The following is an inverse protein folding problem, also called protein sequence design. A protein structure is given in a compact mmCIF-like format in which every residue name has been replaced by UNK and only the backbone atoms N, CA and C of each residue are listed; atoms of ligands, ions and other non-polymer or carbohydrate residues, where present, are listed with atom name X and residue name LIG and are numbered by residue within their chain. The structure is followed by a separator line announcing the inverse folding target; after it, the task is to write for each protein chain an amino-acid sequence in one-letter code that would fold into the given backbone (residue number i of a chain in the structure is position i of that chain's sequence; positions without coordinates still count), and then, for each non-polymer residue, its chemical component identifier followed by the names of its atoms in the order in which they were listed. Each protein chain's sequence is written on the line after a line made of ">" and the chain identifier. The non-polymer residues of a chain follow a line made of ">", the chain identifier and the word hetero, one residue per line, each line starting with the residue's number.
data_IF_806158379877
#
_entry.id   IF_806158379877
#
_cell.length_a   1.000
_cell.length_b   1.000
_cell.length_c   1.000
_cell.angle_alpha   90.00
_cell.angle_beta   90.00
_cell.angle_gamma   90.00
#
_symmetry.space_group_name_H-M   'P 1'
#
loop_
_entity.id
_entity.type
_entity.pdbx_description
1 polymer ?
#
# COMPACT_ATOMS: atom_id res chain seq x y z
N UNK A 1 43.64 -22.47 -19.80
CA UNK A 1 42.16 -22.24 -20.14
C UNK A 1 41.69 -22.00 -19.02
N UNK A 2 41.07 -20.89 -18.47
CA UNK A 2 40.70 -20.25 -17.11
C UNK A 2 39.27 -20.27 -17.76
N UNK A 3 38.18 -20.67 -16.93
CA UNK A 3 36.52 -20.83 -16.63
C UNK A 3 36.49 -19.48 -16.52
N UNK A 4 35.79 -18.95 -17.36
CA UNK A 4 35.20 -17.29 -17.14
C UNK A 4 33.55 -17.95 -16.64
N UNK A 5 33.81 -17.51 -15.57
CA UNK A 5 32.60 -17.05 -14.38
C UNK A 5 32.54 -15.68 -14.60
N UNK A 6 31.95 -14.63 -15.81
CA UNK A 6 31.51 -13.67 -15.23
C UNK A 6 30.79 -13.46 -13.58
N UNK A 7 31.06 -12.54 -12.75
CA UNK A 7 30.56 -12.29 -12.07
C UNK A 7 29.66 -11.27 -12.07
N UNK A 8 28.94 -11.02 -13.10
CA UNK A 8 27.83 -10.56 -12.82
C UNK A 8 27.02 -9.88 -11.67
N UNK A 9 27.34 -9.36 -10.79
CA UNK A 9 27.32 -8.60 -9.69
C UNK A 9 25.97 -7.83 -10.11
N UNK A 10 24.81 -9.17 -9.95
CA UNK A 10 23.28 -8.53 -9.63
C UNK A 10 23.29 -7.18 -9.08
N UNK A 11 23.07 -5.48 -9.86
CA UNK A 11 22.85 -4.53 -9.57
C UNK A 11 21.30 -4.52 -8.79
N UNK A 12 21.44 -5.36 -7.59
CA UNK A 12 19.96 -5.08 -6.74
C UNK A 12 19.78 -3.87 -6.22
N UNK A 13 20.31 -2.29 -6.89
CA UNK A 13 19.71 -1.20 -6.08
C UNK A 13 18.87 -0.69 -6.81
N UNK A 14 18.52 -1.23 -7.76
CA UNK A 14 17.09 -0.04 -8.40
C UNK A 14 15.84 -1.19 -7.71
N UNK A 15 14.71 -0.37 -7.59
CA UNK A 15 13.59 -0.65 -7.56
C UNK A 15 12.86 -1.57 -8.18
N UNK A 16 12.83 -2.77 -7.78
CA UNK A 16 11.87 -4.29 -8.27
C UNK A 16 10.55 -3.91 -7.79
N UNK A 17 10.06 -3.77 -8.70
CA UNK A 17 8.36 -3.57 -8.39
C UNK A 17 7.66 -4.85 -8.63
N UNK A 18 6.86 -4.62 -7.75
CA UNK A 18 6.02 -6.16 -8.10
C UNK A 18 5.32 -6.33 -8.82
N UNK A 19 4.50 -7.48 -9.66
CA UNK A 19 3.57 -7.75 -10.73
C UNK A 19 2.89 -6.38 -11.05
N UNK A 20 2.98 -5.90 -11.86
CA UNK A 20 2.14 -4.50 -11.99
C UNK A 20 2.35 -3.43 -11.23
N UNK A 21 3.12 -3.18 -10.30
CA UNK A 21 3.31 -2.38 -9.75
C UNK A 21 3.88 -1.17 -9.86
N UNK A 22 4.37 -1.09 -11.13
CA UNK A 22 4.94 0.25 -11.75
C UNK A 22 3.37 0.77 -12.58
N UNK A 23 2.66 0.21 -12.86
CA UNK A 23 1.43 0.60 -13.27
C UNK A 23 0.85 0.84 -12.49
N UNK A 24 1.15 0.33 -11.34
CA UNK A 24 -0.13 0.65 -10.27
C UNK A 24 0.12 1.94 -9.45
N UNK A 25 1.37 2.44 -9.50
CA UNK A 25 2.01 3.33 -8.97
C UNK A 25 1.45 4.61 -9.90
N UNK A 26 1.78 4.61 -11.47
CA UNK A 26 1.77 5.66 -12.18
C UNK A 26 0.40 6.20 -12.24
N UNK A 27 -0.91 5.06 -11.79
CA UNK A 27 -2.13 5.16 -12.09
C UNK A 27 -2.53 5.98 -10.61
N UNK A 28 -2.20 5.66 -9.54
CA UNK A 28 -2.26 6.17 -8.14
C UNK A 28 -2.05 7.74 -8.08
N UNK A 29 -0.27 7.78 -8.84
CA UNK A 29 -0.14 9.47 -9.43
C UNK A 29 -0.90 10.33 -9.98
N UNK A 30 -1.76 9.55 -11.30
CA UNK A 30 -2.30 10.59 -11.80
C UNK A 30 -3.67 10.74 -11.21
N UNK A 31 -4.18 10.00 -10.19
CA UNK A 31 -5.38 10.34 -9.37
C UNK A 31 -5.10 11.24 -8.54
N UNK A 32 -3.65 11.58 -7.48
CA UNK A 32 -3.76 12.32 -6.68
C UNK A 32 -3.93 13.90 -6.52
N UNK A 33 -4.27 14.52 -5.68
CA UNK A 33 -4.65 13.47 -4.50
C UNK A 33 -6.16 12.99 -4.33
N UNK A 34 -6.12 11.84 -2.91
CA UNK A 34 -7.15 11.50 -2.12
C UNK A 34 -8.00 12.64 -2.20
N UNK A 35 -9.39 12.47 -2.26
CA UNK A 35 -10.46 12.88 -1.35
C UNK A 35 -10.43 13.06 0.25
N UNK A 36 -10.97 13.99 0.30
CA UNK A 36 -10.83 14.20 1.84
C UNK A 36 -11.55 12.73 2.82
N UNK A 37 -10.66 12.17 3.50
CA UNK A 37 -11.39 10.91 4.04
C UNK A 37 -11.36 9.57 3.15
N UNK A 38 -10.90 9.59 1.96
CA UNK A 38 -11.39 8.37 0.81
C UNK A 38 -10.15 7.90 0.79
N UNK A 39 -9.07 7.52 1.20
CA UNK A 39 -7.67 7.12 1.40
C UNK A 39 -8.08 5.64 0.85
N UNK A 40 -8.80 4.86 1.78
CA UNK A 40 -9.19 3.52 1.07
C UNK A 40 -10.00 3.03 -0.12
N UNK A 41 -10.85 4.70 -0.88
CA UNK A 41 -11.41 4.48 -1.88
C UNK A 41 -10.49 4.55 -2.69
N UNK A 42 -9.05 5.92 -2.54
CA UNK A 42 -8.34 5.93 -3.49
C UNK A 42 -7.87 5.04 -4.04
N UNK A 43 -6.83 4.06 -2.93
CA UNK A 43 -6.32 2.54 -3.30
C UNK A 43 -7.18 1.78 -4.18
N UNK A 44 -8.21 1.90 -3.25
CA UNK A 44 -9.12 0.64 -3.92
C UNK A 44 -9.15 1.09 -6.04
N UNK A 45 -9.69 2.13 -5.75
CA UNK A 45 -9.63 3.23 -7.12
C UNK A 45 -8.48 2.67 -8.49
N UNK A 46 -6.89 3.17 -7.63
CA UNK A 46 -6.14 2.82 -8.42
C UNK A 46 -5.56 1.22 -8.65
N UNK A 47 -6.13 0.17 -7.77
CA UNK A 47 -6.27 -1.35 -7.97
C UNK A 47 -7.25 -1.11 -9.17
N UNK A 48 -8.43 -0.88 -9.14
CA UNK A 48 -9.41 -1.46 -10.30
C UNK A 48 -8.87 -0.92 -11.67
N UNK A 49 -7.98 0.60 -11.51
CA UNK A 49 -7.63 1.42 -12.65
C UNK A 49 -6.51 0.38 -13.62
N UNK A 50 -5.74 -0.05 -12.40
CA UNK A 50 -4.43 -0.61 -12.96
C UNK A 50 -4.61 -1.77 -13.30
N UNK A 51 -6.18 -2.66 -13.15
CA UNK A 51 -6.39 -3.68 -13.57
C UNK A 51 -7.19 -3.70 -14.89
N UNK A 52 -6.97 -2.26 -15.80
CA UNK A 52 -7.62 -1.49 -17.10
C UNK A 52 -9.05 -1.51 -16.95
N UNK A 53 -9.80 -1.58 -15.65
CA UNK A 53 -11.10 -0.45 -15.35
C UNK A 53 -11.57 0.85 -15.07
N UNK A 54 -11.48 1.69 -16.23
CA UNK A 54 -11.63 3.03 -16.26
C UNK A 54 -12.98 3.36 -15.89
N UNK A 55 -13.27 5.13 -16.28
CA UNK A 55 -14.76 5.22 -15.51
C UNK A 55 -15.53 5.37 -14.25
N UNK A 56 -14.40 4.63 -13.36
CA UNK A 56 -14.73 4.85 -12.45
C UNK A 56 -14.08 5.91 -11.50
N UNK A 57 -14.78 6.90 -10.24
CA UNK A 57 -13.79 7.36 -9.42
C UNK A 57 -14.28 7.23 -8.11
N UNK A 58 -13.32 7.92 -7.00
CA UNK A 58 -12.86 7.67 -5.47
C UNK A 58 -14.40 7.91 -4.77
N UNK A 59 -14.91 8.50 -5.29
CA UNK A 59 -16.35 8.41 -4.85
C UNK A 59 -17.45 7.17 -4.93
N UNK A 60 -17.65 6.71 -6.05
CA UNK A 60 -17.80 5.17 -6.58
C UNK A 60 -17.39 4.14 -5.91
N UNK A 61 -16.33 4.29 -5.69
CA UNK A 61 -15.35 3.32 -4.39
C UNK A 61 -15.68 3.24 -3.60
N UNK A 62 -15.74 4.51 -2.76
CA UNK A 62 -16.33 5.33 -1.45
C UNK A 62 -17.80 4.44 -1.14
N UNK A 63 -18.53 4.96 -1.93
CA UNK A 63 -20.20 4.89 -1.62
C UNK A 63 -20.02 2.91 -1.65
N UNK A 64 -19.67 2.60 -2.69
CA UNK A 64 -19.59 1.18 -3.13
C UNK A 64 -19.18 0.17 -1.88
N UNK A 65 -18.02 1.15 -1.17
CA UNK A 65 -17.38 0.38 0.42
C UNK A 65 -18.59 0.70 1.36
N UNK A 66 -19.03 1.78 1.67
CA UNK A 66 -19.87 1.65 2.45
C UNK A 66 -18.78 2.72 3.15
N UNK A 67 -18.03 3.66 2.80
CA UNK A 67 -17.47 4.67 3.63
C UNK A 67 -18.26 5.50 4.42
N UNK A 68 -17.52 5.74 5.39
CA UNK A 68 -17.98 7.68 6.40
C UNK A 68 -16.93 7.97 6.36
N UNK A 69 -17.61 9.21 6.39
CA UNK A 69 -16.39 10.41 6.07
C UNK A 69 -16.53 10.70 7.68
N UNK A 70 -15.59 11.68 8.00
CA UNK A 70 -15.13 12.14 9.21
C UNK A 70 -14.21 13.86 9.01
N UNK A 71 -14.46 14.39 10.14
CA UNK A 71 -12.88 15.27 9.90
C UNK A 71 -11.56 14.78 9.37
N UNK A 72 -11.04 15.29 8.42
CA UNK A 72 -9.98 15.29 8.06
C UNK A 72 -8.29 16.17 7.98
N UNK A 73 -7.57 14.91 8.36
CA UNK A 73 -6.41 15.24 8.74
C UNK A 73 -5.61 15.42 7.60
N UNK A 74 -4.58 16.52 7.23
CA UNK A 74 -3.56 15.92 6.24
C UNK A 74 -2.40 16.44 6.79
N UNK A 75 -1.66 15.69 5.49
CA UNK A 75 -0.18 16.26 5.71
C UNK A 75 -0.17 17.91 5.72
N UNK A 76 0.88 18.24 6.17
CA UNK A 76 1.66 19.80 6.14
C UNK A 76 2.23 19.97 4.98
N UNK A 77 0.92 21.13 4.09
CA UNK A 77 0.80 21.31 2.97
C UNK A 77 -0.34 21.18 2.15
N UNK A 78 -0.72 19.97 2.85
CA UNK A 78 -1.81 19.70 1.55
C UNK A 78 -2.95 20.60 2.19
N UNK A 79 -3.80 21.10 1.18
CA UNK A 79 -4.94 21.89 0.98
C UNK A 79 -6.61 20.89 0.99
N UNK A 80 -6.29 19.55 1.07
CA UNK A 80 -7.12 18.98 0.94
C UNK A 80 -8.42 18.89 -0.62
N UNK A 81 -9.27 17.86 -0.49
CA UNK A 81 -9.81 18.03 -1.89
C UNK A 81 -11.24 17.25 -1.48
N UNK A 82 -12.39 18.39 -1.77
CA UNK A 82 -13.74 18.64 -1.32
C UNK A 82 -14.71 18.19 -2.71
N UNK A 83 -14.41 17.70 -4.01
CA UNK A 83 -15.21 18.09 -4.94
C UNK A 83 -15.84 16.71 -5.04
N UNK A 84 -16.95 16.37 -4.31
CA UNK A 84 -17.65 15.20 -4.13
C UNK A 84 -18.90 15.09 -5.13
N UNK A 85 -18.84 14.09 -5.90
CA UNK A 85 -19.89 13.80 -6.70
C UNK A 85 -21.49 13.13 -6.22
N UNK A 86 -20.71 12.11 -5.52
CA UNK A 86 -22.19 11.32 -4.99
C UNK A 86 -21.89 12.10 -3.34
N UNK A 87 -23.03 11.84 -2.85
CA UNK A 87 -23.35 11.91 -1.13
C UNK A 87 -22.53 10.70 -0.72
N UNK A 88 -22.11 10.78 0.44
CA UNK A 88 -21.68 9.85 1.43
C UNK A 88 -21.93 10.30 3.08
N UNK A 89 -22.16 9.25 3.67
CA UNK A 89 -22.90 9.67 5.18
C UNK A 89 -21.57 10.45 6.09
N UNK A 90 -21.63 11.03 6.58
CA UNK A 90 -20.65 12.16 7.22
C UNK A 90 -20.89 11.91 9.19
N UNK A 91 -19.71 11.77 9.76
CA UNK A 91 -20.17 11.65 11.49
C UNK A 91 -19.11 12.49 11.41
N UNK A 92 -19.12 13.26 13.06
CA UNK A 92 -18.19 14.07 13.88
C UNK A 92 -17.09 13.02 14.39
N UNK A 93 -17.59 12.06 14.72
CA UNK A 93 -16.67 11.81 15.60
C UNK A 93 -15.62 10.84 14.51
N UNK A 94 -14.41 11.26 14.58
CA UNK A 94 -13.70 10.53 13.89
C UNK A 94 -13.37 9.27 14.01
N UNK A 95 -13.69 8.06 15.31
CA UNK A 95 -13.52 6.74 15.36
C UNK A 95 -14.95 6.05 14.70
N UNK A 96 -15.76 6.76 14.04
CA UNK A 96 -17.06 6.34 13.65
C UNK A 96 -16.44 6.38 12.07
N UNK A 97 -15.49 6.94 11.39
CA UNK A 97 -15.46 7.55 10.41
C UNK A 97 -14.33 6.45 9.75
N UNK A 98 -14.20 6.21 8.36
CA UNK A 98 -12.99 5.34 7.40
C UNK A 98 -14.16 4.76 6.39
N UNK A 99 -13.28 3.10 5.81
CA UNK A 99 -13.77 2.78 5.39
C UNK A 99 -13.60 0.81 5.77
N UNK A 100 -14.25 0.18 5.97
CA UNK A 100 -14.06 -1.30 6.78
C UNK A 100 -13.45 -1.67 5.45
N UNK A 101 -12.67 -2.81 6.10
CA UNK A 101 -11.39 -3.62 4.88
C UNK A 101 -12.53 -4.43 3.69
N UNK A 102 -13.29 -5.39 4.96
CA UNK A 102 -14.51 -6.10 4.38
C UNK A 102 -15.59 -5.15 3.27
N UNK A 103 -15.23 -4.14 3.41
CA UNK A 103 -16.57 -3.30 2.54
C UNK A 103 -15.31 -2.69 1.08
N UNK A 104 -14.27 -2.55 1.53
CA UNK A 104 -13.28 -1.62 -0.14
C UNK A 104 -13.35 -3.83 -0.53
N UNK A 105 -13.34 -4.36 -0.01
CA UNK A 105 -12.67 -5.99 -0.94
C UNK A 105 -14.04 -6.21 -1.41
N UNK A 106 -15.38 -6.03 -0.41
CA UNK A 106 -16.56 -6.48 -1.51
C UNK A 106 -16.77 -5.41 -2.38
N UNK A 107 -16.44 -4.23 -2.76
CA UNK A 107 -16.55 -3.03 -3.66
C UNK A 107 -15.52 -3.58 -4.38
N UNK A 108 -14.48 -3.72 -4.65
CA UNK A 108 -13.31 -4.40 -5.90
C UNK A 108 -13.92 -5.49 -6.26
N UNK A 109 -14.72 -6.21 -5.80
CA UNK A 109 -15.11 -7.62 -6.11
C UNK A 109 -16.32 -6.88 -7.21
N UNK A 110 -17.48 -6.18 -6.26
CA UNK A 110 -18.85 -6.19 -6.96
C UNK A 110 -18.42 -4.56 -8.27
N UNK A 111 -17.23 -4.16 -8.35
CA UNK A 111 -17.34 -2.79 -9.29
C UNK A 111 -16.36 -3.63 -10.36
N UNK A 112 -15.66 -4.60 -10.19
CA UNK A 112 -14.96 -5.39 -11.22
C UNK A 112 -15.63 -6.38 -11.77
N UNK A 113 -17.31 -6.75 -11.27
CA UNK A 113 -18.14 -7.73 -11.68
C UNK A 113 -17.52 -8.92 -11.36
N UNK A 114 -16.97 -9.14 -10.32
CA UNK A 114 -16.08 -10.31 -10.05
C UNK A 114 -14.83 -11.05 -11.04
N UNK A 115 -14.11 -10.07 -11.50
CA UNK A 115 -13.12 -10.26 -12.25
C UNK A 115 -11.86 -10.08 -11.43
N UNK A 116 -12.04 -9.10 -10.24
CA UNK A 116 -11.19 -8.90 -9.35
C UNK A 116 -11.17 -9.84 -8.06
N UNK A 117 -10.83 -10.11 -7.17
CA UNK A 117 -10.68 -10.76 -5.62
C UNK A 117 -9.82 -9.60 -4.87
N UNK A 118 -10.20 -9.30 -3.77
CA UNK A 118 -9.46 -8.21 -2.96
C UNK A 118 -9.24 -9.42 -1.49
N UNK A 119 -7.98 -10.13 -1.56
CA UNK A 119 -7.57 -10.94 -0.29
C UNK A 119 -7.25 -10.70 0.92
N UNK A 120 -8.08 -10.25 2.13
CA UNK A 120 -7.56 -9.76 3.57
C UNK A 120 -6.35 -10.79 3.83
N UNK A 121 -5.22 -9.98 4.33
CA UNK A 121 -4.29 -10.79 4.97
C UNK A 121 -3.73 -10.08 6.48
N UNK A 122 -3.58 -10.73 7.35
CA UNK A 122 -3.27 -10.54 9.05
C UNK A 122 -2.99 -10.81 9.61
N UNK A 123 -2.20 -11.21 10.76
CA UNK A 123 -1.27 -11.42 11.39
C UNK A 123 -0.55 -10.94 12.38
N UNK A 124 0.49 -11.64 12.97
CA UNK A 124 1.78 -11.24 14.02
C UNK A 124 3.03 -10.60 12.83
N UNK A 125 2.62 -9.74 12.53
CA UNK A 125 3.69 -9.11 11.30
C UNK A 125 5.21 -8.88 11.60
N UNK A 126 5.69 -9.48 11.26
CA UNK A 126 7.37 -9.57 11.40
C UNK A 126 7.72 -9.08 9.99
N UNK A 127 9.35 -8.39 10.30
CA UNK A 127 9.99 -8.18 9.00
C UNK A 127 9.58 -9.72 7.52
N UNK A 128 10.60 -10.64 8.37
CA UNK A 128 10.48 -12.07 7.55
C UNK A 128 9.23 -12.02 6.99
N UNK A 129 7.73 -12.24 7.62
CA UNK A 129 6.28 -12.24 7.28
C UNK A 129 5.85 -11.67 6.22
N UNK A 130 6.34 -10.29 5.92
CA UNK A 130 5.84 -9.04 4.94
C UNK A 130 6.71 -9.51 4.00
N UNK A 131 8.14 -9.94 4.60
CA UNK A 131 9.33 -9.92 3.13
C UNK A 131 8.63 -11.47 2.42
N UNK A 132 8.70 -12.26 3.33
CA UNK A 132 7.50 -13.62 2.46
C UNK A 132 7.08 -13.91 2.09
N UNK A 133 5.37 -12.57 2.39
CA UNK A 133 4.75 -12.56 1.56
C UNK A 133 4.66 -12.03 0.56
N UNK A 134 4.99 -10.71 0.41
CA UNK A 134 5.81 -9.99 -0.75
C UNK A 134 6.56 -10.86 -1.79
N UNK A 135 7.16 -11.46 -1.38
CA UNK A 135 8.31 -12.62 -2.76
C UNK A 135 6.98 -13.60 -2.98
N UNK A 136 6.27 -14.04 -1.83
CA UNK A 136 5.01 -15.12 -2.22
C UNK A 136 4.09 -14.35 -3.61
N UNK A 137 3.81 -13.11 -3.84
CA UNK A 137 3.62 -12.82 -4.77
C UNK A 137 3.93 -12.66 -6.30
N UNK A 138 4.89 -12.74 -6.27
CA UNK A 138 6.04 -12.07 -7.31
C UNK A 138 5.41 -13.62 -8.81
N UNK A 139 4.55 -14.71 -8.14
CA UNK A 139 4.23 -15.91 -9.43
C UNK A 139 2.52 -15.29 -9.70
N UNK A 140 2.33 -14.26 -9.26
CA UNK A 140 1.09 -13.69 -9.53
C UNK A 140 0.70 -12.80 -10.90
N UNK A 141 0.37 -12.69 -11.92
CA UNK A 141 0.44 -12.10 -12.95
C UNK A 141 0.49 -10.73 -13.01
N UNK A 142 -0.12 -9.83 -11.57
CA UNK A 142 -0.89 -8.73 -11.65
C UNK A 142 -1.12 -8.52 -9.92
N UNK A 143 -0.58 -8.16 -9.12
CA UNK A 143 -1.13 -7.79 -7.77
C UNK A 143 -0.78 -6.09 -7.23
N UNK A 144 -2.05 -6.10 -6.62
CA UNK A 144 -2.37 -4.04 -5.89
C UNK A 144 -2.26 -4.68 -4.46
N UNK A 145 -1.07 -4.31 -3.99
CA UNK A 145 -1.12 -4.74 -2.18
C UNK A 145 -1.93 -3.27 -1.38
N UNK A 146 -2.56 -3.17 -0.92
CA UNK A 146 -3.71 -1.72 -0.05
C UNK A 146 -3.55 -2.00 1.45
N UNK A 147 -2.23 -1.57 1.65
CA UNK A 147 -1.86 -1.50 3.29
C UNK A 147 -3.20 -0.63 4.31
N UNK A 148 -3.57 -1.09 5.43
CA UNK A 148 -3.81 -0.34 6.40
C UNK A 148 -2.86 -0.43 7.23
N UNK A 149 -2.27 1.25 7.50
CA UNK A 149 -1.21 1.08 8.40
C UNK A 149 -1.47 2.23 9.53
N UNK A 150 -0.23 2.28 10.49
CA UNK A 150 -0.32 3.87 11.63
C UNK A 150 0.57 4.36 10.75
N UNK A 151 0.47 5.43 10.16
CA UNK A 151 1.62 6.37 9.71
C UNK A 151 2.24 7.14 10.49
N UNK A 152 1.93 6.69 11.46
CA UNK A 152 2.70 7.27 12.71
C UNK A 152 4.10 6.83 13.08
N UNK A 153 3.42 5.60 12.33
CA UNK A 153 5.35 4.42 12.98
C UNK A 153 6.29 4.56 11.79
N UNK A 154 5.62 5.00 10.33
CA UNK A 154 6.53 5.08 9.05
C UNK A 154 7.50 6.25 9.46
N UNK A 155 8.75 6.42 8.81
CA UNK A 155 9.60 7.54 8.78
C UNK A 155 8.99 8.70 7.75
N UNK A 156 10.28 9.72 8.08
CA UNK A 156 9.72 10.75 7.78
C UNK A 156 9.43 10.63 6.27
N UNK A 157 8.74 11.30 5.62
CA UNK A 157 9.03 11.18 4.01
C UNK A 157 9.40 12.02 2.99
N UNK A 158 10.27 12.93 4.22
CA UNK A 158 11.30 13.85 3.83
C UNK A 158 12.90 13.39 4.26
N UNK A 159 12.79 12.02 4.71
CA UNK A 159 14.14 10.98 4.54
C UNK A 159 15.19 11.57 3.55
N UNK A 160 16.29 11.73 3.78
CA UNK A 160 17.45 12.16 2.39
C UNK A 160 17.59 10.67 2.14
N UNK A 161 17.49 10.43 0.98
CA UNK A 161 17.71 9.63 0.35
C UNK A 161 19.24 8.88 0.50
N UNK A 162 20.51 9.76 0.57
CA UNK A 162 20.96 8.75 1.19
C UNK A 162 21.16 8.22 2.27
N UNK A 163 20.66 8.68 3.35
CA UNK A 163 20.59 7.89 4.25
C UNK A 163 19.40 6.39 4.06
N UNK A 164 18.57 6.65 3.13
CA UNK A 164 18.10 5.17 2.65
C UNK A 164 18.99 4.42 1.77
N UNK A 165 19.97 5.03 1.21
CA UNK A 165 20.98 4.17 0.69
C UNK A 165 22.10 3.63 1.56
N UNK A 166 21.97 4.61 2.72
CA UNK A 166 23.08 3.91 4.01
C UNK A 166 21.85 2.88 5.09
N UNK A 167 21.22 3.00 4.76
CA UNK A 167 20.27 2.00 5.06
C UNK A 167 20.54 0.10 4.87
N UNK A 168 20.15 0.51 3.39
CA UNK A 168 20.26 -0.46 2.37
C UNK A 168 22.01 -1.11 2.67
N UNK A 169 22.83 -0.65 2.65
CA UNK A 169 24.70 -0.97 2.83
C UNK A 169 24.55 -1.38 4.14
N UNK A 170 23.68 -0.75 5.55
CA UNK A 170 24.19 -0.93 7.05
C UNK A 170 23.40 -1.60 7.85
N UNK A 171 22.29 -1.79 7.60
CA UNK A 171 21.04 -2.32 7.62
C UNK A 171 20.56 -1.33 8.97
N UNK A 172 21.16 -0.67 9.24
CA UNK A 172 20.77 0.62 10.21
C UNK A 172 19.72 1.51 9.92
N UNK A 173 18.71 1.39 10.40
CA UNK A 173 17.02 2.28 9.88
C UNK A 173 17.69 4.21 10.30
N UNK A 174 17.31 4.89 9.32
CA UNK A 174 17.17 6.17 9.24
C UNK A 174 16.64 6.83 10.53
N UNK A 175 16.89 8.09 11.73
CA UNK A 175 15.77 8.20 12.56
C UNK A 175 15.05 9.31 12.38
N UNK A 176 14.90 9.65 11.26
CA UNK A 176 13.94 10.94 10.57
C UNK A 176 12.40 9.95 10.52
N UNK A 177 11.44 10.40 12.08
CA UNK A 177 10.24 9.59 11.88
C UNK A 177 8.94 10.69 11.47
N UNK A 178 7.97 10.14 10.88
CA UNK A 178 6.87 10.65 10.11
C UNK A 178 5.93 11.58 11.38
N UNK A 179 5.88 13.22 11.47
CA UNK A 179 5.11 14.06 12.03
C UNK A 179 4.28 14.11 12.03
N UNK A 180 3.48 13.14 10.69
CA UNK A 180 1.72 13.21 10.36
C UNK A 180 1.10 12.17 10.97
N UNK A 181 0.22 12.36 12.26
CA UNK A 181 -0.53 10.95 12.50
C UNK A 181 -2.40 10.99 12.26
N UNK A 182 -2.17 10.79 11.53
CA UNK A 182 -3.94 10.83 10.62
C UNK A 182 -4.38 9.64 12.01
N UNK A 183 -5.79 9.84 12.65
CA UNK A 183 -6.82 9.49 13.42
C UNK A 183 -6.80 7.99 12.91
N UNK A 184 -7.21 6.73 13.49
CA UNK A 184 -7.83 5.08 12.88
C UNK A 184 -6.53 4.90 12.08
N UNK A 185 -5.28 5.13 11.63
CA UNK A 185 -4.21 4.42 10.71
C UNK A 185 -5.02 5.63 9.33
N UNK A 186 -4.39 4.79 8.44
CA UNK A 186 -3.83 5.44 6.61
C UNK A 186 -4.17 4.14 5.92
N UNK A 187 -4.44 4.49 4.63
CA UNK A 187 -4.42 3.21 3.44
C UNK A 187 -3.26 3.62 2.22
N UNK A 188 -2.25 2.85 2.05
CA UNK A 188 -1.20 3.31 1.20
C UNK A 188 -1.02 1.93 0.29
N UNK A 189 -0.70 1.97 -0.49
CA UNK A 189 -0.22 1.18 -1.68
C UNK A 189 1.54 0.77 -1.64
N UNK A 190 1.97 -0.81 -1.52
CA UNK A 190 3.04 -1.68 -1.52
C UNK A 190 3.55 -1.75 -3.13
N UNK A 191 3.75 -1.34 -3.44
CA UNK A 191 4.02 -1.23 -5.05
C UNK A 191 5.64 -1.79 -5.63
N UNK A 192 6.39 -1.48 -4.19
CA UNK A 192 8.05 -2.07 -4.92
C UNK A 192 9.02 -2.40 -3.75
N UNK A 193 10.11 -2.84 -3.92
CA UNK A 193 10.86 -3.49 -3.29
C UNK A 193 12.25 -3.09 -3.28
N UNK A 194 13.21 -2.74 -2.95
CA UNK A 194 14.71 -2.37 -2.84
C UNK A 194 15.41 -2.94 -1.70
N UNK A 195 16.16 -4.28 -2.62
CA UNK A 195 17.03 -4.88 -1.48
C UNK A 195 18.40 -4.41 -1.71
N UNK A 196 19.13 -4.07 -0.06
CA UNK A 196 20.83 -4.07 0.02
C UNK A 196 21.10 -5.29 0.65
N UNK A 197 22.15 -4.80 0.58
CA UNK A 197 23.46 -5.76 1.40
C UNK A 197 22.65 -5.84 3.16
N UNK A 198 22.25 -5.05 3.32
CA UNK A 198 21.76 -5.19 5.20
C UNK A 198 20.49 -4.88 5.40
N UNK A 199 20.06 -4.22 4.24
CA UNK A 199 18.53 -3.36 4.54
C UNK A 199 17.73 -3.95 3.28
N UNK A 200 16.32 -3.65 3.47
CA UNK A 200 15.28 -3.65 2.76
C UNK A 200 14.10 -3.07 2.78
N UNK A 201 13.80 -1.84 1.92
CA UNK A 201 13.18 -0.92 1.64
C UNK A 201 11.97 -1.29 0.81
N UNK A 202 10.88 -0.74 0.89
CA UNK A 202 9.30 -1.22 0.47
C UNK A 202 9.35 0.72 -0.51
N UNK A 203 8.80 0.57 -1.11
CA UNK A 203 8.14 1.59 -1.89
C UNK A 203 6.88 2.10 -1.58
N UNK A 204 6.51 2.61 -0.99
CA UNK A 204 5.14 3.16 -0.72
C UNK A 204 4.41 4.34 -1.47
N UNK A 205 3.52 4.11 -2.49
CA UNK A 205 2.50 4.81 -2.88
C UNK A 205 1.81 5.02 -1.90
N UNK A 206 1.95 6.54 -1.51
CA UNK A 206 0.63 7.20 -0.74
C UNK A 206 -0.06 8.02 -1.85
N UNK A 207 -1.24 8.37 -0.76
CA UNK A 207 -2.63 9.05 -1.35
C UNK A 207 -2.78 10.65 -1.40
N UNK A 208 -1.24 11.06 -0.69
CA UNK A 208 -0.99 12.79 -0.53
C UNK A 208 0.14 12.99 -1.58
N UNK A 209 0.42 14.04 -2.69
CA UNK A 209 1.40 14.42 -3.24
C UNK A 209 2.26 14.62 -2.56
N UNK A 210 2.12 15.45 -1.21
CA UNK A 210 3.64 15.91 -0.65
C UNK A 210 4.69 14.91 0.47
N UNK A 211 3.87 13.83 0.01
CA UNK A 211 4.69 12.52 1.07
C UNK A 211 5.51 12.07 0.10
N UNK A 212 6.34 12.71 0.10
CA UNK A 212 7.74 11.80 -0.81
C UNK A 212 8.14 12.27 -2.33
N UNK A 213 7.84 11.88 -3.35
CA UNK A 213 8.02 12.59 -4.59
C UNK A 213 6.67 12.27 -5.39
N UNK A 214 5.99 13.30 -5.51
CA UNK A 214 4.34 12.86 -6.13
C UNK A 214 3.65 11.35 -5.39
N UNK A 215 3.85 11.36 -3.96
CA UNK A 215 3.01 10.54 -3.20
C UNK A 215 3.65 9.11 -2.98
N UNK A 216 5.43 8.90 -3.58
CA UNK A 216 6.01 7.83 -3.74
C UNK A 216 7.22 7.75 -2.71
N UNK A 217 7.03 7.28 -1.74
CA UNK A 217 8.28 7.28 -0.75
C UNK A 217 8.60 6.23 -0.36
N UNK A 218 9.99 5.72 -0.15
CA UNK A 218 10.53 4.55 -0.07
C UNK A 218 10.66 4.30 2.17
N UNK A 219 10.44 3.51 2.02
CA UNK A 219 10.21 3.30 3.94
C UNK A 219 11.15 1.89 4.28
N UNK A 220 11.73 1.49 5.16
CA UNK A 220 12.78 0.77 5.61
C UNK A 220 11.47 -0.43 5.88
N UNK A 221 11.67 -1.77 5.96
CA UNK A 221 10.75 -2.79 6.11
C UNK A 221 9.99 -3.03 7.61
N UNK A 222 11.03 -2.82 8.45
CA UNK A 222 11.10 -2.62 9.68
C UNK A 222 9.68 -1.54 10.41
N UNK A 223 9.98 -0.28 9.54
CA UNK A 223 8.90 0.60 9.53
C UNK A 223 7.36 0.55 9.15
N UNK A 224 7.44 -0.16 7.94
CA UNK A 224 6.36 -0.46 7.71
C UNK A 224 5.24 -2.02 7.97
N UNK A 225 6.32 -2.82 8.60
CA UNK A 225 6.09 -3.82 9.67
C UNK A 225 5.75 -3.17 10.71
N UNK A 226 6.48 -2.52 11.82
CA UNK A 226 5.94 -1.92 13.02
C UNK A 226 4.42 -1.17 12.56
N UNK A 227 4.24 -0.45 11.54
CA UNK A 227 3.03 0.43 10.96
C UNK A 227 1.87 -0.62 10.80
N UNK A 228 1.99 -1.53 10.58
CA UNK A 228 1.09 -2.72 10.16
C UNK A 228 1.14 -3.39 11.25
N UNK A 229 1.29 -3.44 12.65
CA UNK A 229 0.93 -3.94 13.84
C UNK A 229 -0.98 -3.89 14.59
N UNK A 230 -1.32 -5.47 14.56
CA UNK A 230 -2.70 -5.06 14.91
C UNK A 230 -3.26 -4.66 13.31
N UNK A 231 -3.09 -4.24 12.43
CA UNK A 231 -3.93 -4.68 11.37
C UNK A 231 -3.62 -5.04 9.92
N UNK A 232 -3.69 -5.05 8.93
CA UNK A 232 -3.02 -6.38 8.08
C UNK A 232 -3.08 -5.42 6.71
N UNK A 233 -3.21 -6.38 5.48
CA UNK A 233 -3.18 -5.87 4.13
C UNK A 233 -4.11 -6.40 3.04
N UNK A 234 -4.73 -6.13 2.11
CA UNK A 234 -5.68 -6.21 1.19
C UNK A 234 -4.85 -6.57 -0.04
N UNK A 235 -4.39 -7.70 -0.62
CA UNK A 235 -4.29 -8.01 -1.63
C UNK A 235 -4.96 -8.15 -2.84
N UNK A 236 -5.39 -7.22 -3.75
CA UNK A 236 -6.36 -7.63 -5.14
C UNK A 236 -5.58 -7.90 -6.38
N UNK A 237 -6.54 -9.04 -7.08
CA UNK A 237 -6.01 -10.03 -7.83
C UNK A 237 -6.94 -10.27 -8.64
N UNK A 238 -6.15 -10.99 -10.32
CA UNK A 238 -7.11 -11.50 -10.87
C UNK A 238 -8.30 -12.83 -10.04
N UNK A 239 -9.77 -12.78 -10.19
CA UNK A 239 -9.97 -13.84 -9.25
C UNK A 239 -10.57 -15.08 -9.19
N UNK A 240 -8.97 -15.31 -10.26
CA UNK A 240 -8.69 -16.92 -10.22
C UNK A 240 -7.48 -16.96 -9.36
N UNK A 241 -6.60 -16.08 -9.07
CA UNK A 241 -5.54 -16.24 -8.14
C UNK A 241 -5.70 -15.76 -6.59
N UNK A 242 -6.76 -16.00 -6.09
CA UNK A 242 -7.04 -15.56 -4.75
C UNK A 242 -6.73 -17.30 -4.18
N UNK A 243 -6.29 -18.78 -4.32
CA UNK A 243 -5.95 -19.47 -3.99
C UNK A 243 -4.47 -19.61 -3.56
N UNK A 244 -3.64 -18.72 -4.72
CA UNK A 244 -2.28 -18.33 -4.68
C UNK A 244 -2.00 -17.68 -3.52
N UNK A 245 -2.92 -16.66 -3.53
CA UNK A 245 -2.79 -15.50 -2.40
C UNK A 245 -2.34 -15.93 -0.72
N UNK A 246 -3.73 -16.69 -1.04
CA UNK A 246 -4.36 -17.21 0.65
C UNK A 246 -3.04 -18.17 0.87
N UNK A 247 -2.12 -18.95 0.13
CA UNK A 247 -1.08 -20.13 0.27
C UNK A 247 -0.79 -19.03 0.40
N UNK A 248 0.08 -18.45 -0.06
CA UNK A 248 1.46 -17.04 -0.07
C UNK A 248 1.00 -16.51 1.22
N UNK A 249 -0.11 -16.09 1.94
CA UNK A 249 0.05 -15.41 3.48
C UNK A 249 0.18 -16.95 4.63
N UNK A 250 -0.40 -17.97 3.72
CA UNK A 250 0.01 -19.19 4.94
C UNK A 250 1.29 -19.39 5.29
N UNK A 251 2.03 -19.57 3.77
CA UNK A 251 3.44 -19.77 3.78
C UNK A 251 4.38 -18.72 4.64
N UNK A 252 4.01 -17.83 4.60
CA UNK A 252 4.25 -16.14 5.92
C UNK A 252 3.95 -16.50 6.68
N UNK A 253 3.46 -17.21 7.72
CA UNK A 253 2.78 -17.64 8.92
C UNK A 253 1.23 -16.41 8.88
N UNK A 254 1.14 -15.93 7.99
CA UNK A 254 -0.36 -15.10 8.08
C UNK A 254 -1.94 -15.77 8.21
N UNK A 255 -2.13 -15.29 8.38
CA UNK A 255 -4.03 -15.14 8.61
C UNK A 255 -4.74 -14.48 7.16
N UNK A 256 -5.59 -15.45 6.34
CA UNK A 256 -5.97 -14.54 5.38
C UNK A 256 -7.31 -14.21 5.59
N UNK A 257 -8.01 -13.00 6.93
CA UNK A 257 -8.97 -13.19 7.43
C UNK A 257 -8.94 -10.91 7.31
N UNK A 258 -9.99 -11.08 7.53
CA UNK A 258 -10.41 -9.13 7.82
C UNK A 258 -9.87 -9.34 9.13
N UNK A 259 -9.99 -7.95 9.58
CA UNK A 259 -9.38 -7.46 11.07
C UNK A 259 -10.14 -6.11 11.14
N UNK A 260 -11.73 -5.94 10.25
CA UNK A 260 -12.55 -4.62 11.13
C UNK A 260 -13.75 -4.83 11.67
#
# INVERSE_FOLDING_TARGET
>A
MSSGIDGGQLDLSGVRWLPGGARLAAVAQAELPQKDGLAAAFCGLAALRAAGLDGLDQDAVAAAAGTVRGPAVHPRGETGRRDFRLPLPVVDDPAAAGTRVSGLASAVGSLSRGTLTAVPVTGEWTTGSLFDLLVGLWDVPRVAVVARIDGAELGAHDTPERALLDYLDTGVPPLWTSRWRPPGGHFVLLAGIRIGAEGTLLSVVDTYPSLGDNGIHDQPVEWVTAALAGLGVLVVVDADQDGVVREAARVAGLTPSFWD
#
